data_IF_301406878735
#
_entry.id   IF_301406878735
#
_cell.length_a   1.000
_cell.length_b   1.000
_cell.length_c   1.000
_cell.angle_alpha   90.00
_cell.angle_beta   90.00
_cell.angle_gamma   90.00
#
_symmetry.space_group_name_H-M   'P 1'
#
loop_
_entity.id
_entity.type
_entity.pdbx_description
1 polymer ?
#
# COMPACT_ATOMS: atom_id res chain seq x y z
N UNK A 1 9.57 -85.50 -11.69
CA UNK A 1 9.77 -84.09 -12.51
C UNK A 1 8.67 -83.31 -11.34
N UNK A 2 9.00 -82.78 -10.51
CA UNK A 2 8.00 -82.06 -9.96
C UNK A 2 8.09 -80.46 -10.75
N UNK A 3 7.13 -80.15 -11.07
CA UNK A 3 6.90 -79.08 -12.24
C UNK A 3 6.67 -78.14 -11.13
N UNK A 4 7.27 -76.88 -11.10
CA UNK A 4 7.71 -75.80 -10.16
C UNK A 4 6.46 -74.77 -10.74
N UNK A 5 5.04 -74.63 -9.69
CA UNK A 5 4.08 -74.13 -9.94
C UNK A 5 4.75 -72.24 -9.91
N UNK A 6 4.82 -71.73 -11.06
CA UNK A 6 5.14 -69.92 -10.89
C UNK A 6 3.81 -69.79 -10.96
N UNK A 7 3.41 -69.38 -9.60
CA UNK A 7 2.48 -68.30 -9.23
C UNK A 7 3.33 -66.43 -10.05
N UNK A 8 2.23 -66.08 -10.62
CA UNK A 8 2.23 -65.19 -10.89
C UNK A 8 2.08 -64.11 -9.78
N UNK A 9 2.88 -63.55 -8.93
CA UNK A 9 2.92 -62.33 -8.17
C UNK A 9 1.63 -61.33 -8.64
N UNK A 10 0.52 -61.43 -8.72
CA UNK A 10 -0.24 -60.30 -9.17
C UNK A 10 0.40 -58.31 -8.47
N UNK A 11 1.22 -58.11 -9.76
CA UNK A 11 1.83 -56.80 -9.37
C UNK A 11 0.34 -56.24 -8.61
N UNK A 12 0.66 -55.46 -7.95
CA UNK A 12 -0.59 -54.77 -7.27
C UNK A 12 0.06 -53.18 -7.79
N UNK A 13 -1.33 -53.19 -8.86
CA UNK A 13 -0.79 -52.20 -9.63
C UNK A 13 -1.94 -50.32 -8.55
N UNK A 14 -0.94 -50.71 -7.62
CA UNK A 14 -1.36 -49.49 -6.63
C UNK A 14 -1.24 -47.89 -7.34
N UNK A 15 -2.07 -47.21 -7.70
CA UNK A 15 -2.09 -45.89 -7.87
C UNK A 15 -1.25 -45.35 -7.21
N UNK A 16 0.22 -45.06 -8.11
CA UNK A 16 1.48 -44.01 -7.75
C UNK A 16 1.06 -42.90 -7.49
N UNK A 17 1.19 -42.66 -6.07
CA UNK A 17 0.48 -40.69 -5.81
C UNK A 17 1.83 -40.13 -6.20
N UNK A 18 2.83 -40.08 -6.12
CA UNK A 18 4.09 -39.70 -6.19
C UNK A 18 3.96 -38.75 -7.09
N UNK A 19 3.77 -39.06 -8.63
CA UNK A 19 3.96 -37.94 -9.29
C UNK A 19 2.67 -37.03 -9.06
N UNK A 20 1.48 -37.04 -8.65
CA UNK A 20 0.35 -36.11 -8.07
C UNK A 20 0.84 -35.18 -6.87
N UNK A 21 1.94 -35.89 -6.10
CA UNK A 21 2.58 -34.97 -4.71
C UNK A 21 3.17 -34.03 -6.01
N UNK A 22 3.84 -34.28 -6.62
CA UNK A 22 5.05 -33.85 -7.27
C UNK A 22 4.61 -32.37 -7.73
N UNK A 23 3.20 -32.31 -8.55
CA UNK A 23 2.50 -31.74 -9.60
C UNK A 23 1.69 -30.60 -8.39
N UNK A 24 1.24 -31.34 -7.14
CA UNK A 24 0.84 -30.04 -6.52
C UNK A 24 2.07 -29.28 -5.88
N UNK A 25 2.95 -29.85 -5.58
CA UNK A 25 3.97 -28.96 -4.92
C UNK A 25 4.64 -28.00 -5.55
N UNK A 26 4.41 -28.69 -7.08
CA UNK A 26 5.16 -27.80 -7.78
C UNK A 26 4.34 -26.37 -8.35
N UNK A 27 2.92 -27.25 -8.09
CA UNK A 27 1.68 -25.70 -8.55
C UNK A 27 1.65 -24.84 -7.06
N UNK A 28 1.93 -25.22 -6.17
CA UNK A 28 2.01 -24.63 -4.80
C UNK A 28 3.49 -23.58 -4.68
N UNK A 29 4.39 -24.26 -5.06
CA UNK A 29 5.51 -23.03 -5.09
C UNK A 29 5.17 -22.02 -6.12
N UNK A 30 4.75 -22.44 -7.32
CA UNK A 30 4.25 -21.26 -8.26
C UNK A 30 3.78 -20.70 -7.90
N UNK A 31 2.48 -20.98 -6.84
CA UNK A 31 1.60 -19.57 -6.58
C UNK A 31 2.15 -19.25 -5.42
N UNK A 32 3.54 -19.77 -4.59
CA UNK A 32 4.17 -18.67 -4.09
C UNK A 32 4.69 -17.76 -4.46
N UNK A 33 5.20 -18.33 -5.52
CA UNK A 33 6.43 -17.06 -6.19
C UNK A 33 5.65 -15.92 -6.88
N UNK A 34 4.48 -16.49 -7.62
CA UNK A 34 3.95 -15.44 -8.19
C UNK A 34 3.30 -14.56 -7.57
N UNK A 35 2.69 -14.86 -6.08
CA UNK A 35 2.03 -14.07 -4.73
C UNK A 35 3.16 -12.71 -4.28
N UNK A 36 4.43 -13.37 -3.88
CA UNK A 36 5.59 -12.55 -3.86
C UNK A 36 5.85 -11.40 -4.90
N UNK A 37 5.21 -12.06 -6.10
CA UNK A 37 6.03 -10.70 -6.98
C UNK A 37 4.85 -9.86 -7.41
N UNK A 38 3.53 -10.02 -7.02
CA UNK A 38 2.68 -9.12 -6.45
C UNK A 38 3.27 -7.77 -5.44
N UNK A 39 4.11 -7.41 -5.72
CA UNK A 39 4.40 -5.83 -5.13
C UNK A 39 3.16 -5.62 -5.67
N UNK A 40 2.06 -5.49 -4.47
CA UNK A 40 1.37 -4.33 -4.63
C UNK A 40 2.31 -2.53 -4.88
N UNK A 41 2.25 -2.21 -6.02
CA UNK A 41 2.86 -0.83 -5.64
C UNK A 41 2.05 -0.15 -4.82
N UNK A 42 2.29 -0.75 -3.50
CA UNK A 42 1.25 -0.48 -2.65
C UNK A 42 1.66 0.78 -1.74
N UNK A 43 1.07 2.18 -1.95
CA UNK A 43 0.73 2.89 -1.06
C UNK A 43 0.99 2.15 0.39
N UNK A 44 1.93 2.28 0.68
CA UNK A 44 2.03 2.10 2.63
C UNK A 44 1.45 3.17 3.06
N UNK A 45 -0.26 2.46 3.65
CA UNK A 45 -0.77 3.07 4.08
C UNK A 45 -0.04 2.59 5.73
N UNK A 46 0.16 3.33 6.18
CA UNK A 46 0.45 3.53 7.70
C UNK A 46 -0.63 3.25 8.25
N UNK A 47 -0.81 2.31 8.31
CA UNK A 47 -1.86 2.31 9.95
C UNK A 47 -1.31 2.61 11.07
N UNK A 48 -1.69 3.26 11.90
CA UNK A 48 -1.46 3.85 13.05
C UNK A 48 -1.79 2.75 14.01
N UNK A 49 -1.46 1.70 14.16
CA UNK A 49 -1.16 1.56 15.30
C UNK A 49 -1.23 2.49 16.40
N UNK A 50 -2.68 1.94 17.42
CA UNK A 50 -2.21 2.61 18.67
C UNK A 50 -1.50 1.05 19.43
N UNK A 51 -0.39 1.93 18.97
CA UNK A 51 0.58 1.57 20.63
C UNK A 51 0.72 2.64 21.93
N UNK A 52 0.12 3.06 22.56
CA UNK A 52 0.55 3.90 23.56
C UNK A 52 1.80 3.71 23.90
N UNK A 53 2.81 4.63 23.19
CA UNK A 53 4.30 4.46 23.64
C UNK A 53 4.18 6.27 23.35
N UNK A 54 4.85 7.28 23.98
CA UNK A 54 5.43 8.48 23.67
C UNK A 54 6.21 8.53 22.35
N UNK A 55 5.18 8.81 21.31
CA UNK A 55 6.12 9.47 20.70
C UNK A 55 5.24 11.03 20.33
N UNK A 56 6.87 11.72 20.62
CA UNK A 56 6.80 13.04 20.50
C UNK A 56 5.77 13.05 19.35
N UNK A 57 5.22 14.44 19.54
CA UNK A 57 4.22 14.89 18.09
C UNK A 57 5.07 15.33 17.11
N UNK A 58 5.72 14.25 16.48
CA UNK A 58 5.74 14.52 14.82
C UNK A 58 4.72 15.00 14.50
N UNK A 59 3.89 16.25 14.40
CA UNK A 59 2.78 16.63 13.72
C UNK A 59 2.82 15.84 12.41
N UNK A 60 1.78 15.10 11.60
CA UNK A 60 1.98 15.07 10.52
C UNK A 60 0.63 16.38 10.09
N UNK A 61 0.94 16.97 8.94
CA UNK A 61 0.58 17.90 8.14
C UNK A 61 -0.33 17.59 7.09
N UNK A 62 -1.75 17.45 8.03
CA UNK A 62 -2.62 17.21 6.44
C UNK A 62 -3.13 18.05 5.81
N UNK A 63 -3.33 17.21 4.21
CA UNK A 63 -3.64 18.60 3.35
C UNK A 63 -4.81 17.92 2.42
N UNK A 64 -5.51 18.07 2.35
CA UNK A 64 -7.09 16.90 2.04
C UNK A 64 -7.06 18.08 0.41
N UNK A 65 -7.67 17.02 -0.44
CA UNK A 65 -7.70 17.67 -1.68
C UNK A 65 -9.42 16.93 -2.22
N UNK A 66 -10.72 17.55 -2.38
CA UNK A 66 -11.35 17.62 -2.92
C UNK A 66 -12.02 17.07 -4.10
N UNK A 67 -12.82 16.48 -4.32
CA UNK A 67 -13.28 16.22 -6.04
C UNK A 67 -13.28 17.45 -6.32
N UNK A 68 -14.15 18.42 -5.93
CA UNK A 68 -14.05 19.81 -6.85
C UNK A 68 -13.01 20.88 -7.00
N UNK A 69 -11.56 20.09 -5.99
CA UNK A 69 -10.09 20.96 -6.58
C UNK A 69 -9.78 21.56 -5.51
N UNK A 70 -10.83 21.39 -4.62
CA UNK A 70 -10.44 22.78 -3.03
C UNK A 70 -9.37 22.14 -2.31
N UNK A 71 -8.73 22.74 -1.91
CA UNK A 71 -7.61 22.50 -1.31
C UNK A 71 -8.21 22.47 0.77
N UNK A 72 -7.77 21.74 1.40
CA UNK A 72 -8.02 22.03 2.57
C UNK A 72 -6.85 21.53 3.77
N UNK A 73 -6.44 22.54 4.65
CA UNK A 73 -5.45 22.07 5.53
C UNK A 73 -5.84 22.71 6.94
N UNK A 74 -5.58 22.27 8.10
CA UNK A 74 -6.07 22.70 9.05
C UNK A 74 -7.76 22.32 9.55
N UNK A 75 -8.24 22.49 8.61
CA UNK A 75 -9.68 21.89 8.60
C UNK A 75 -10.18 23.26 8.18
N UNK A 76 -9.41 24.51 7.19
CA UNK A 76 -9.93 25.42 6.55
C UNK A 76 -9.29 25.18 4.69
N UNK A 77 -9.94 25.78 4.25
CA UNK A 77 -9.37 26.08 2.77
C UNK A 77 -8.45 26.93 2.75
N UNK A 78 -7.89 26.55 1.65
CA UNK A 78 -6.61 27.14 1.56
C UNK A 78 -6.64 27.35 -0.07
N UNK A 79 -6.11 28.26 -0.27
CA UNK A 79 -5.28 28.80 -1.82
C UNK A 79 -4.32 28.06 -2.46
N UNK A 80 -3.89 27.13 -3.10
CA UNK A 80 -2.71 26.91 -4.36
C UNK A 80 -1.58 27.79 -3.79
N UNK A 81 -1.61 29.26 -3.70
CA UNK A 81 -0.87 30.27 -3.84
C UNK A 81 -0.24 30.40 -2.52
N UNK A 82 -1.22 30.44 -1.97
CA UNK A 82 -0.69 30.08 0.07
C UNK A 82 -0.32 29.70 0.64
N UNK A 83 -0.54 28.17 -0.10
CA UNK A 83 0.21 26.53 0.53
C UNK A 83 1.46 26.64 0.76
N UNK A 84 2.39 27.05 -0.31
CA UNK A 84 3.68 27.35 -0.24
C UNK A 84 4.01 28.23 1.02
N UNK A 85 3.58 29.38 0.84
CA UNK A 85 4.06 30.44 2.43
C UNK A 85 3.69 29.67 3.73
N UNK A 86 2.34 29.07 3.52
CA UNK A 86 2.05 28.54 4.45
C UNK A 86 2.72 27.04 5.47
N UNK A 87 2.92 26.29 4.10
CA UNK A 87 4.18 25.20 4.29
C UNK A 87 5.13 25.56 4.78
N UNK A 88 5.89 26.49 4.33
CA UNK A 88 7.35 27.41 4.50
C UNK A 88 7.46 27.68 6.14
N UNK A 89 6.59 28.46 6.75
CA UNK A 89 6.18 29.03 7.73
C UNK A 89 5.95 27.67 8.90
N UNK A 90 5.49 26.85 8.46
CA UNK A 90 5.07 25.63 9.48
C UNK A 90 6.24 24.31 8.97
N UNK A 91 7.16 24.48 7.99
CA UNK A 91 8.18 24.10 8.06
C UNK A 91 9.49 23.99 9.44
N UNK A 92 9.72 25.43 8.94
CA UNK A 92 10.42 26.51 10.12
C UNK A 92 10.09 26.32 11.65
N UNK A 93 8.56 26.24 11.89
CA UNK A 93 8.04 26.01 13.10
C UNK A 93 8.60 24.69 13.59
N UNK A 94 8.40 23.39 12.76
CA UNK A 94 8.43 22.19 13.26
C UNK A 94 9.25 21.64 11.80
N UNK A 95 10.44 21.31 11.62
CA UNK A 95 11.18 20.86 10.43
C UNK A 95 11.18 19.25 10.05
N UNK A 96 10.59 18.56 11.16
CA UNK A 96 10.81 17.51 11.23
C UNK A 96 9.29 16.97 10.71
N UNK A 97 8.39 17.47 10.47
CA UNK A 97 6.89 17.32 10.44
C UNK A 97 6.84 16.63 8.83
N UNK A 98 6.37 15.89 8.67
CA UNK A 98 5.74 15.33 7.22
C UNK A 98 4.46 15.22 6.91
N UNK A 99 4.47 15.89 5.65
CA UNK A 99 3.08 16.40 5.12
C UNK A 99 2.19 14.68 4.45
N UNK A 100 1.39 15.03 4.59
CA UNK A 100 0.42 13.85 3.83
C UNK A 100 -0.99 14.17 3.25
N UNK A 101 -0.89 14.01 2.18
CA UNK A 101 -1.44 14.28 1.50
C UNK A 101 -3.16 13.67 1.01
N UNK A 102 -3.97 13.86 1.43
CA UNK A 102 -5.02 12.56 1.04
C UNK A 102 -5.89 13.45 -0.26
N UNK A 103 -5.90 13.10 -1.36
CA UNK A 103 -6.55 13.00 -2.25
C UNK A 103 -8.10 12.82 -2.01
N UNK A 104 -8.58 12.73 -2.85
CA UNK A 104 -10.42 12.32 -2.55
C UNK A 104 -9.73 11.71 -4.73
N UNK A 105 -11.02 10.38 -4.65
CA UNK A 105 -10.63 9.23 -5.86
C UNK A 105 -11.36 10.16 -6.79
N UNK A 106 -12.21 11.24 -6.92
CA UNK A 106 -12.62 12.47 -8.14
C UNK A 106 -11.73 13.48 -8.31
N UNK A 107 -11.18 13.98 -6.91
CA UNK A 107 -9.82 14.57 -7.94
C UNK A 107 -9.22 14.71 -8.91
N UNK A 108 -9.03 15.52 -9.68
CA UNK A 108 -8.11 15.98 -10.56
C UNK A 108 -6.34 15.38 -10.52
N UNK A 109 -6.06 14.79 -10.95
CA UNK A 109 -4.38 14.23 -10.95
C UNK A 109 -3.39 15.71 -11.06
N UNK A 110 -3.61 16.86 -11.73
CA UNK A 110 -3.66 17.42 -12.44
C UNK A 110 -3.43 18.72 -11.33
N UNK A 111 -3.91 18.55 -10.15
CA UNK A 111 -3.91 19.71 -8.98
C UNK A 111 -3.25 18.76 -7.76
N UNK A 112 -3.43 17.54 -7.70
CA UNK A 112 -2.72 16.67 -7.38
C UNK A 112 -0.91 17.08 -7.20
N UNK A 113 -0.70 16.97 -8.56
CA UNK A 113 0.72 16.94 -8.86
C UNK A 113 0.96 18.77 -8.41
N UNK A 114 0.17 20.00 -8.62
CA UNK A 114 0.45 21.31 -8.10
C UNK A 114 0.65 21.17 -6.56
N UNK A 115 -0.52 20.50 -5.98
CA UNK A 115 0.01 20.49 -4.21
C UNK A 115 1.30 19.84 -4.30
N UNK A 116 1.52 18.49 -4.48
CA UNK A 116 3.16 18.26 -4.36
C UNK A 116 3.85 19.24 -4.79
N UNK A 117 3.90 19.85 -5.46
CA UNK A 117 4.97 20.79 -6.11
C UNK A 117 5.45 22.00 -4.91
N UNK A 118 4.18 22.82 -4.76
CA UNK A 118 4.44 23.77 -3.67
C UNK A 118 4.68 23.18 -2.87
N UNK A 119 4.32 21.91 -1.91
CA UNK A 119 4.50 21.39 -0.74
C UNK A 119 6.28 21.29 -0.99
N UNK A 120 6.93 20.66 -2.17
CA UNK A 120 7.98 20.49 -1.87
C UNK A 120 8.93 22.01 -2.10
N UNK A 121 7.96 22.68 -2.86
CA UNK A 121 8.78 24.27 -3.18
C UNK A 121 8.76 24.84 -1.82
N UNK A 122 7.89 24.40 -0.66
CA UNK A 122 7.88 24.88 0.78
C UNK A 122 8.77 24.03 1.45
N UNK A 123 9.98 23.38 0.87
CA UNK A 123 10.72 22.94 1.70
C UNK A 123 10.71 21.41 2.31
N UNK A 124 9.67 21.18 2.38
CA UNK A 124 9.49 19.41 3.01
C UNK A 124 9.78 18.68 1.86
N UNK A 125 10.44 17.38 1.89
CA UNK A 125 10.91 16.42 1.47
C UNK A 125 10.28 14.82 1.77
N UNK A 126 9.54 15.37 2.56
CA UNK A 126 9.10 13.79 3.28
C UNK A 126 7.02 14.01 2.95
N UNK A 127 6.90 13.39 1.54
CA UNK A 127 5.71 13.43 1.46
C UNK A 127 4.99 12.55 1.40
N UNK A 128 4.12 12.08 1.84
CA UNK A 128 2.65 10.89 1.85
C UNK A 128 1.92 11.65 1.05
N UNK A 129 1.33 10.10 0.42
CA UNK A 129 0.20 10.27 -0.42
C UNK A 129 -0.75 9.30 -0.21
N UNK A 130 -1.88 9.54 0.53
CA UNK A 130 -2.98 9.04 0.40
C UNK A 130 -4.11 9.51 -0.07
N UNK A 131 -5.20 8.10 -0.71
CA UNK A 131 -6.21 7.67 -1.71
C UNK A 131 -7.53 8.04 -0.32
N UNK A 132 -8.60 8.87 -0.67
CA UNK A 132 -9.46 8.58 0.75
C UNK A 132 -10.06 7.66 -0.19
N UNK A 133 -10.97 6.36 0.45
CA UNK A 133 -11.67 5.57 0.05
C UNK A 133 -12.89 6.26 -0.40
N UNK A 134 -13.38 7.27 -0.06
CA UNK A 134 -14.44 7.86 0.10
C UNK A 134 -15.72 7.46 0.94
N UNK A 135 -15.85 8.04 1.72
CA UNK A 135 -17.27 7.33 2.52
C UNK A 135 -18.21 6.92 1.69
N UNK A 136 -18.26 5.92 1.61
CA UNK A 136 -19.65 5.48 1.35
C UNK A 136 -20.73 5.64 2.54
N UNK A 137 -21.11 6.92 2.29
CA UNK A 137 -22.36 7.29 3.17
C UNK A 137 -23.35 6.08 2.72
N UNK A 138 -23.76 5.30 3.55
CA UNK A 138 -24.84 4.34 4.15
C UNK A 138 -26.12 5.37 3.97
#
# INVERSE_FOLDING_TARGET
MRASKHTPEAEDHGIDLAPMLDFTINLLIFFIITTSFIKEAGITVFKPEATTAEHQDSGNLLVAIRENGEIWMDRQPVEIRELRALIERLHIERPDDTVVIIADKGSRAGVVAKVMDEVRLGGIKDIAIAADPGTTGG
#
